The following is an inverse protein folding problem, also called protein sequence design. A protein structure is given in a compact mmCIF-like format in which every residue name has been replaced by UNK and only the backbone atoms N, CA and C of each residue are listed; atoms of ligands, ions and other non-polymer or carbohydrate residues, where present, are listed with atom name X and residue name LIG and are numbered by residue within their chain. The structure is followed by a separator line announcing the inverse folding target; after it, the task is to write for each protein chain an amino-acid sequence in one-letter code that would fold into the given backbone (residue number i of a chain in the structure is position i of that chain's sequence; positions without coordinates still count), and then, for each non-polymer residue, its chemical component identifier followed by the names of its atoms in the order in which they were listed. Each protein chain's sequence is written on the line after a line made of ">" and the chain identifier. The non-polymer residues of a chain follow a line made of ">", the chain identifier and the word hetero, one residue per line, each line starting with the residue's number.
data_IF_556663964046
#
_entry.id   IF_556663964046
#
_cell.length_a   1.000
_cell.length_b   1.000
_cell.length_c   1.000
_cell.angle_alpha   90.00
_cell.angle_beta   90.00
_cell.angle_gamma   90.00
#
_symmetry.space_group_name_H-M   'P 1'
#
loop_
_entity.id
_entity.type
_entity.pdbx_description
1 polymer ?
#
# COMPACT_ATOMS: atom_id res chain seq x y z
N UNK A 1 28.29 -58.85 -12.37
CA UNK A 1 27.96 -59.13 -10.97
C UNK A 1 28.10 -57.66 -10.06
N UNK A 2 27.26 -57.18 -9.75
CA UNK A 2 26.94 -56.34 -8.64
C UNK A 2 25.52 -55.19 -9.06
N UNK A 3 24.50 -55.82 -8.86
CA UNK A 3 22.89 -54.98 -9.35
C UNK A 3 23.00 -53.57 -7.79
N UNK A 4 22.94 -52.33 -8.17
CA UNK A 4 22.22 -51.33 -7.29
C UNK A 4 21.11 -50.50 -7.61
N UNK A 5 20.09 -51.03 -7.82
CA UNK A 5 19.09 -50.39 -6.80
C UNK A 5 18.49 -48.67 -7.12
N UNK A 6 17.50 -49.17 -7.94
CA UNK A 6 16.49 -47.82 -7.85
C UNK A 6 15.74 -47.70 -7.08
N UNK A 7 15.59 -46.31 -5.81
CA UNK A 7 14.93 -46.22 -4.67
C UNK A 7 13.68 -45.91 -5.30
N UNK A 8 12.70 -46.66 -5.44
CA UNK A 8 11.42 -45.64 -6.13
C UNK A 8 10.52 -45.21 -4.63
N UNK A 9 10.24 -44.16 -4.43
CA UNK A 9 9.88 -43.65 -2.97
C UNK A 9 8.29 -43.69 -3.52
N UNK A 10 7.41 -44.72 -2.58
CA UNK A 10 6.23 -44.85 -2.62
C UNK A 10 5.66 -43.92 -1.66
N UNK A 11 5.04 -42.61 -1.99
CA UNK A 11 4.53 -41.61 -1.07
C UNK A 11 3.04 -42.31 -1.15
N UNK A 12 2.91 -43.12 -0.38
CA UNK A 12 1.30 -43.53 0.64
C UNK A 12 0.31 -42.31 0.62
N UNK A 13 -0.31 -41.93 -0.01
CA UNK A 13 -1.60 -40.83 0.19
C UNK A 13 -2.71 -41.97 1.10
N UNK A 14 -2.69 -41.97 2.29
CA UNK A 14 -3.08 -42.27 3.41
C UNK A 14 -4.17 -41.41 3.11
N UNK A 15 -6.09 -41.66 2.61
CA UNK A 15 -7.16 -41.26 2.62
C UNK A 15 -7.68 -41.41 4.14
N UNK A 16 -7.16 -40.26 4.86
CA UNK A 16 -8.35 -40.57 5.91
C UNK A 16 -9.87 -39.66 5.58
N UNK A 17 -10.67 -40.85 5.62
CA UNK A 17 -11.70 -40.58 5.83
C UNK A 17 -12.26 -39.94 7.13
N UNK A 18 -12.14 -38.66 6.92
CA UNK A 18 -12.72 -37.84 8.12
C UNK A 18 -13.99 -37.66 7.99
N UNK A 19 -15.03 -38.52 8.70
CA UNK A 19 -16.44 -38.45 9.30
C UNK A 19 -16.86 -36.65 9.65
N UNK A 20 -17.96 -36.04 9.07
CA UNK A 20 -18.29 -34.67 8.77
C UNK A 20 -18.75 -34.56 10.38
N UNK A 21 -17.97 -33.75 11.11
CA UNK A 21 -18.37 -33.17 12.29
C UNK A 21 -18.18 -31.81 11.99
N UNK A 22 -18.86 -30.86 12.53
CA UNK A 22 -19.33 -29.17 12.49
C UNK A 22 -18.03 -28.56 13.62
N UNK A 23 -17.61 -27.87 12.62
CA UNK A 23 -16.80 -26.36 13.40
C UNK A 23 -15.39 -26.14 13.08
N UNK A 24 -14.92 -25.23 12.22
CA UNK A 24 -13.66 -24.10 12.18
C UNK A 24 -12.23 -25.19 11.87
N UNK A 25 -12.33 -25.39 10.40
CA UNK A 25 -11.55 -25.62 9.45
C UNK A 25 -10.79 -24.64 8.57
N UNK A 26 -11.04 -23.13 8.21
CA UNK A 26 -11.09 -22.07 7.70
C UNK A 26 -9.78 -22.22 7.47
N UNK A 27 -9.08 -21.68 9.16
CA UNK A 27 -7.83 -21.53 9.35
C UNK A 27 -6.80 -22.19 8.63
N UNK A 28 -6.52 -23.37 9.17
CA UNK A 28 -5.50 -24.32 8.41
C UNK A 28 -5.38 -24.54 6.75
N UNK A 29 -6.34 -23.84 6.23
CA UNK A 29 -6.10 -24.04 4.70
C UNK A 29 -5.66 -22.87 4.25
N UNK A 30 -5.53 -22.03 4.75
CA UNK A 30 -5.18 -20.22 4.29
C UNK A 30 -3.48 -20.40 4.92
N UNK A 31 -2.88 -21.02 6.04
CA UNK A 31 -1.91 -20.71 6.42
C UNK A 31 -1.40 -22.12 5.71
N UNK A 32 -1.27 -22.99 4.85
CA UNK A 32 -0.66 -23.69 4.25
C UNK A 32 -0.59 -23.33 2.98
N UNK A 33 -1.05 -22.69 2.01
CA UNK A 33 -0.75 -22.26 1.23
C UNK A 33 0.30 -20.93 1.19
N UNK A 34 0.77 -20.62 2.02
CA UNK A 34 2.04 -19.49 2.09
C UNK A 34 3.37 -20.32 2.04
N UNK A 35 3.49 -21.28 2.33
CA UNK A 35 4.72 -22.29 1.79
C UNK A 35 5.16 -22.82 0.93
N UNK A 36 4.10 -22.61 -0.20
CA UNK A 36 4.93 -23.25 -2.19
C UNK A 36 4.74 -21.91 -2.92
N UNK A 37 5.58 -21.50 -3.33
CA UNK A 37 5.73 -20.70 -4.32
C UNK A 37 4.36 -19.91 -5.68
N UNK A 38 3.29 -20.88 -4.99
CA UNK A 38 2.15 -20.68 -5.89
C UNK A 38 1.32 -18.98 -5.56
N UNK A 39 1.25 -18.29 -6.02
CA UNK A 39 0.36 -17.16 -6.24
C UNK A 39 -1.13 -17.51 -5.93
N UNK A 40 -1.54 -16.79 -4.52
CA UNK A 40 -2.74 -16.88 -3.97
C UNK A 40 -3.79 -16.41 -5.30
N UNK A 41 -4.90 -16.80 -4.35
CA UNK A 41 -6.10 -16.60 -5.32
C UNK A 41 -6.73 -15.12 -4.24
N UNK A 42 -6.43 -13.90 -4.83
CA UNK A 42 -6.62 -13.02 -3.97
C UNK A 42 -8.02 -12.50 -3.86
N UNK A 43 -9.12 -13.28 -5.01
CA UNK A 43 -10.37 -12.51 -4.62
C UNK A 43 -11.30 -13.44 -3.53
N UNK A 44 -10.73 -14.50 -3.25
CA UNK A 44 -11.00 -15.41 -1.60
C UNK A 44 -10.32 -15.02 -0.57
N UNK A 45 -9.42 -14.28 -0.66
CA UNK A 45 -8.38 -13.72 0.37
C UNK A 45 -8.77 -12.89 1.11
N UNK A 46 -8.42 -12.86 2.54
CA UNK A 46 -8.69 -11.96 3.91
C UNK A 46 -7.75 -11.54 3.96
N UNK A 47 -7.96 -9.77 4.52
CA UNK A 47 -6.57 -9.00 4.52
C UNK A 47 -5.95 -9.64 6.07
N UNK A 48 -6.58 -10.26 6.78
CA UNK A 48 -5.78 -11.13 7.69
C UNK A 48 -6.85 -10.75 8.87
N UNK A 49 -6.49 -10.73 10.67
CA UNK A 49 -7.34 -10.95 11.66
C UNK A 49 -6.97 -8.97 12.18
N UNK A 50 -8.01 -8.66 12.91
CA UNK A 50 -7.65 -7.20 13.30
C UNK A 50 -6.64 -7.08 14.02
N UNK A 51 -5.85 -6.17 13.87
CA UNK A 51 -4.83 -5.51 14.42
C UNK A 51 -4.93 -5.11 15.66
N UNK A 52 -4.56 -4.87 16.89
CA UNK A 52 -4.46 -4.28 18.18
C UNK A 52 -3.85 -3.40 18.22
N UNK A 53 -4.01 -2.23 18.69
CA UNK A 53 -3.17 -0.99 18.59
C UNK A 53 -1.50 -1.40 19.50
N UNK A 54 -2.34 -1.52 20.99
CA UNK A 54 -1.53 -2.02 22.03
C UNK A 54 -0.59 -3.36 22.01
N UNK A 55 -1.00 -3.72 21.07
CA UNK A 55 -0.10 -5.56 21.21
C UNK A 55 0.39 -5.97 19.60
N UNK A 56 0.50 -4.51 19.18
CA UNK A 56 0.96 -5.52 17.51
C UNK A 56 2.55 -5.24 17.45
N UNK A 57 2.78 -6.23 16.12
CA UNK A 57 3.94 -6.69 16.03
C UNK A 57 4.51 -6.71 14.96
N UNK A 58 5.82 -6.46 14.37
CA UNK A 58 6.54 -6.72 13.57
C UNK A 58 6.42 -8.26 12.98
N UNK A 59 6.10 -8.90 11.73
CA UNK A 59 6.24 -10.18 11.75
C UNK A 59 7.47 -9.97 10.62
N UNK A 60 9.18 -10.89 10.90
CA UNK A 60 9.93 -10.56 10.02
C UNK A 60 9.94 -11.11 8.78
N UNK A 61 9.33 -12.33 8.71
CA UNK A 61 9.18 -13.29 7.40
C UNK A 61 8.27 -12.38 6.15
N UNK A 62 7.10 -11.50 6.71
CA UNK A 62 6.03 -11.09 5.94
C UNK A 62 6.82 -9.70 5.76
N UNK A 63 7.29 -9.00 6.59
CA UNK A 63 7.62 -7.46 6.58
C UNK A 63 5.98 -6.72 7.19
N UNK A 64 5.16 -7.46 7.52
CA UNK A 64 4.25 -6.85 7.78
C UNK A 64 3.60 -6.66 9.17
N UNK A 65 2.67 -6.22 9.82
CA UNK A 65 2.02 -6.39 11.00
C UNK A 65 1.71 -8.07 11.36
N UNK A 66 1.82 -8.97 12.43
CA UNK A 66 1.66 -10.00 12.23
C UNK A 66 0.00 -10.31 12.46
N UNK A 67 -0.65 -11.04 11.52
CA UNK A 67 -1.55 -11.06 11.42
C UNK A 67 -2.14 -10.07 10.31
N UNK A 68 -1.37 -9.49 9.76
CA UNK A 68 -1.54 -8.93 8.07
C UNK A 68 -1.74 -9.85 6.64
N UNK A 69 -2.51 -9.82 6.12
CA UNK A 69 -1.74 -10.37 4.78
C UNK A 69 -1.56 -10.18 3.72
N UNK A 70 -0.54 -10.83 3.10
CA UNK A 70 -0.10 -10.41 2.02
C UNK A 70 -0.30 -11.23 0.89
N UNK A 71 -1.20 -11.30 -0.08
CA UNK A 71 -1.99 -11.51 -1.00
C UNK A 71 -1.62 -11.11 -2.26
N UNK A 72 -1.24 -11.26 -3.44
CA UNK A 72 -0.78 -10.96 -4.97
C UNK A 72 -1.21 -11.58 -5.78
N UNK A 73 -2.77 -11.60 -6.56
CA UNK A 73 -3.18 -12.42 -7.61
C UNK A 73 -1.91 -12.81 -8.72
N UNK A 74 -1.52 -13.45 -9.19
CA UNK A 74 -1.18 -14.37 -10.46
C UNK A 74 -1.54 -13.05 -11.27
N UNK A 75 -3.06 -13.11 -11.99
CA UNK A 75 -3.18 -12.60 -13.01
C UNK A 75 -2.55 -10.77 -13.27
N UNK A 76 -2.17 -10.21 -11.77
CA UNK A 76 -1.41 -8.98 -11.54
C UNK A 76 -0.61 -8.47 -12.54
N UNK A 77 -0.35 -7.56 -12.77
CA UNK A 77 1.13 -7.23 -13.54
C UNK A 77 1.82 -7.08 -12.57
N UNK A 78 2.96 -7.55 -13.27
CA UNK A 78 4.60 -7.71 -12.43
C UNK A 78 4.63 -6.38 -11.37
N UNK A 79 4.64 -5.39 -12.11
CA UNK A 79 4.37 -3.61 -10.88
C UNK A 79 4.07 -3.59 -9.85
N UNK A 80 3.04 -4.71 -10.38
CA UNK A 80 2.26 -5.04 -8.86
C UNK A 80 2.66 -6.10 -7.88
N UNK A 81 2.43 -7.37 -8.37
CA UNK A 81 3.09 -8.62 -7.24
C UNK A 81 4.24 -8.61 -7.08
N UNK A 82 5.19 -7.72 -7.61
CA UNK A 82 6.75 -7.44 -7.03
C UNK A 82 6.67 -6.15 -5.75
N UNK A 83 5.68 -4.95 -6.15
CA UNK A 83 6.26 -4.12 -5.38
C UNK A 83 5.27 -4.43 -4.34
N UNK A 84 3.63 -4.51 -4.38
CA UNK A 84 3.00 -4.70 -3.04
C UNK A 84 3.34 -5.59 -2.03
N UNK A 85 2.75 -5.19 -0.67
CA UNK A 85 2.65 -6.16 0.09
C UNK A 85 1.84 -5.07 1.29
N UNK A 86 1.62 -6.34 2.69
CA UNK A 86 0.50 -5.89 3.41
C UNK A 86 -0.95 -5.20 2.91
N UNK A 87 -1.54 -6.26 1.79
CA UNK A 87 -2.33 -5.63 1.15
C UNK A 87 -2.63 -7.16 0.51
N UNK A 88 -4.13 -7.24 0.19
CA UNK A 88 -4.33 -8.64 -0.99
C UNK A 88 -4.59 -7.60 -2.33
N UNK A 89 -4.34 -8.31 -3.55
CA UNK A 89 -5.04 -8.02 -4.47
C UNK A 89 -5.19 -8.61 -5.53
N UNK A 90 -6.04 -8.57 -6.66
CA UNK A 90 -6.34 -9.45 -7.56
C UNK A 90 -7.09 -8.31 -8.61
N UNK A 91 -7.19 -9.06 -10.22
CA UNK A 91 -7.60 -8.68 -11.13
C UNK A 91 -9.70 -8.82 -11.13
N UNK A 92 -10.11 -8.05 -11.50
CA UNK A 92 -11.50 -8.22 -11.22
C UNK A 92 -12.22 -7.40 -12.27
N UNK A 93 -12.60 -7.84 -13.50
CA UNK A 93 -13.08 -7.22 -14.92
C UNK A 93 -11.72 -6.32 -15.55
N UNK A 94 -11.79 -5.38 -15.53
CA UNK A 94 -11.61 -3.72 -16.09
C UNK A 94 -10.60 -3.10 -15.09
N UNK A 95 -10.31 -3.95 -13.61
CA UNK A 95 -10.10 -3.35 -12.51
C UNK A 95 -9.05 -4.09 -11.62
N UNK A 96 -7.91 -3.56 -11.22
CA UNK A 96 -7.25 -3.98 -10.19
C UNK A 96 -8.18 -3.84 -8.69
N UNK A 97 -8.52 -4.63 -8.06
CA UNK A 97 -8.77 -4.37 -6.76
C UNK A 97 -7.77 -4.70 -5.62
N UNK A 98 -7.70 -3.66 -4.61
CA UNK A 98 -6.73 -4.03 -3.45
C UNK A 98 -7.52 -4.18 -2.34
N UNK A 99 -7.68 -4.73 -1.49
CA UNK A 99 -7.73 -4.86 -0.35
C UNK A 99 -6.80 -4.93 0.80
N UNK A 100 -7.43 -3.84 1.99
CA UNK A 100 -6.33 -3.19 3.78
C UNK A 100 -6.85 -3.19 4.79
N UNK A 101 -6.21 -3.72 5.68
CA UNK A 101 -6.42 -3.18 7.17
C UNK A 101 -5.68 -1.92 7.65
N UNK A 102 -5.14 -1.54 6.76
CA UNK A 102 -4.29 0.02 6.40
C UNK A 102 -3.85 -0.14 8.34
N UNK A 103 -3.02 -0.67 8.56
CA UNK A 103 -2.18 -0.91 9.54
C UNK A 103 -0.64 -0.57 9.12
N UNK A 104 -0.07 0.43 9.84
CA UNK A 104 1.66 0.80 9.28
C UNK A 104 2.48 -0.31 10.19
N UNK A 105 3.38 -0.64 8.86
CA UNK A 105 4.54 -1.61 9.55
C UNK A 105 5.50 -1.31 9.76
N UNK A 106 5.65 -0.18 10.49
CA UNK A 106 6.98 0.82 10.97
C UNK A 106 5.99 0.80 12.32
N UNK A 107 7.44 1.59 12.89
CA UNK A 107 6.92 1.61 14.06
C UNK A 107 6.18 3.37 14.13
N UNK A 108 5.60 3.62 15.12
CA UNK A 108 4.68 5.04 15.05
C UNK A 108 4.38 5.06 16.58
N UNK A 109 3.98 6.63 16.98
CA UNK A 109 3.64 6.85 18.10
C UNK A 109 2.14 6.68 18.42
N UNK A 110 1.67 6.39 17.34
CA UNK A 110 0.27 6.29 17.15
C UNK A 110 -0.26 4.63 17.50
N UNK A 111 0.69 4.22 17.73
CA UNK A 111 0.40 2.61 18.28
C UNK A 111 0.14 2.75 19.82
N UNK A 112 -0.56 1.79 20.65
CA UNK A 112 -0.40 2.17 22.22
C UNK A 112 0.85 1.87 22.69
N UNK A 113 1.34 2.49 23.53
CA UNK A 113 2.31 3.19 24.30
C UNK A 113 2.96 1.34 24.85
N UNK A 114 2.22 0.09 25.09
CA UNK A 114 2.10 -0.86 25.62
C UNK A 114 2.76 -2.29 24.05
N UNK A 115 2.55 -1.46 23.16
CA UNK A 115 2.80 -2.05 21.71
C UNK A 115 4.19 -2.46 21.37
N UNK A 116 5.33 -3.31 21.40
CA UNK A 116 6.40 -3.04 20.61
C UNK A 116 6.44 -2.28 19.32
N UNK A 117 5.45 -2.00 18.49
CA UNK A 117 5.53 -0.73 17.44
C UNK A 117 5.10 0.53 17.80
N UNK A 118 5.10 1.00 19.46
CA UNK A 118 5.25 2.32 19.46
C UNK A 118 6.59 2.92 19.50
N UNK A 119 7.00 3.87 19.43
CA UNK A 119 8.00 5.25 19.56
C UNK A 119 7.42 6.69 19.56
N UNK A 120 8.84 7.65 20.04
CA UNK A 120 7.84 8.71 19.91
C UNK A 120 7.62 9.69 19.34
N UNK A 121 7.37 10.89 19.19
CA UNK A 121 6.92 11.20 18.39
C UNK A 121 8.50 12.05 17.80
N UNK A 122 8.73 12.62 16.37
CA UNK A 122 10.12 13.31 15.81
C UNK A 122 9.92 14.76 16.96
N UNK A 123 10.85 15.01 17.77
CA UNK A 123 10.80 16.34 18.40
C UNK A 123 10.80 17.43 17.90
N UNK A 124 9.81 18.37 18.36
CA UNK A 124 8.67 19.53 17.81
C UNK A 124 7.69 19.07 17.33
N UNK A 125 7.11 18.17 17.16
CA UNK A 125 6.11 17.26 16.57
C UNK A 125 5.13 17.41 17.91
N UNK A 126 3.96 17.02 17.58
CA UNK A 126 2.76 17.26 18.66
C UNK A 126 1.71 16.06 17.93
N UNK A 127 0.77 15.32 19.17
CA UNK A 127 0.04 14.19 18.66
C UNK A 127 -1.22 14.71 17.96
N UNK A 128 -1.76 13.86 16.68
CA UNK A 128 -3.17 14.17 16.33
C UNK A 128 -3.94 14.08 17.33
N UNK A 129 -3.85 15.23 18.15
CA UNK A 129 -5.34 15.01 19.61
C UNK A 129 -4.94 13.42 20.05
N UNK A 130 -6.03 12.67 20.62
CA UNK A 130 -5.91 11.79 20.62
C UNK A 130 -6.80 10.10 19.92
N UNK A 131 -5.96 10.55 18.53
CA UNK A 131 -5.92 9.30 17.34
C UNK A 131 -5.31 8.13 17.58
N UNK A 132 -5.41 6.94 16.93
CA UNK A 132 -4.77 5.90 16.90
C UNK A 132 -4.81 5.26 15.73
N UNK A 133 -4.10 4.57 15.47
CA UNK A 133 -4.37 3.60 14.53
C UNK A 133 -4.98 2.64 14.73
N UNK A 134 -6.11 1.99 14.04
CA UNK A 134 -6.68 1.14 13.77
C UNK A 134 -6.89 -0.13 12.78
N UNK A 135 -7.39 -0.91 12.90
CA UNK A 135 -7.82 -1.75 11.36
C UNK A 135 -8.43 -1.41 10.67
N UNK A 136 -8.86 -1.20 9.23
CA UNK A 136 -9.66 -0.82 8.63
C UNK A 136 -9.97 -2.20 7.64
N UNK A 137 -10.77 -1.55 7.01
CA UNK A 137 -11.63 -3.31 5.42
C UNK A 137 -11.69 -2.03 4.64
N UNK A 138 -10.57 -0.86 3.85
CA UNK A 138 -10.45 -0.83 2.56
C UNK A 138 -10.64 -1.58 1.49
N UNK A 139 -11.14 -1.41 0.44
CA UNK A 139 -11.12 -1.63 -0.47
C UNK A 139 -11.69 -1.05 -1.96
N UNK A 140 -10.54 -0.89 -2.66
CA UNK A 140 -9.83 0.34 -3.67
C UNK A 140 -10.33 -0.93 -4.87
N UNK A 141 -11.41 -0.06 -5.87
CA UNK A 141 -11.42 -0.43 -7.30
C UNK A 141 -10.85 0.75 -8.92
N UNK A 142 -9.98 -0.20 -8.91
CA UNK A 142 -8.74 1.01 -8.95
C UNK A 142 -8.87 0.70 -11.10
N UNK A 143 -9.04 1.66 -12.00
CA UNK A 143 -8.70 1.16 -13.25
C UNK A 143 -7.82 0.34 -13.44
N UNK A 144 -7.47 -0.69 -14.79
CA UNK A 144 -6.61 -1.40 -14.61
C UNK A 144 -5.74 -1.55 -16.00
N UNK A 145 -6.71 -0.12 -16.68
CA UNK A 145 -6.06 0.39 -18.04
C UNK A 145 -6.57 2.14 -17.74
N UNK A 146 -5.38 3.21 -17.33
CA UNK A 146 -6.15 3.93 -17.04
C UNK A 146 -6.36 4.93 -17.82
N UNK A 147 -7.32 6.03 -18.38
CA UNK A 147 -7.40 7.13 -19.74
C UNK A 147 -7.50 8.25 -18.65
N UNK A 148 -7.11 8.81 -19.47
CA UNK A 148 -6.66 10.74 -19.06
C UNK A 148 -8.78 11.09 -18.88
N UNK A 149 -8.85 11.80 -18.04
CA UNK A 149 -9.79 12.29 -17.73
C UNK A 149 -10.16 13.45 -18.32
N UNK A 150 -10.63 14.41 -17.13
CA UNK A 150 -11.46 16.00 -17.29
C UNK A 150 -9.80 17.01 -16.85
N UNK A 151 -9.32 16.00 -16.09
CA UNK A 151 -8.26 17.04 -14.81
C UNK A 151 -9.22 17.92 -13.67
N UNK A 152 -10.60 17.88 -13.88
CA UNK A 152 -10.96 18.38 -12.33
C UNK A 152 -12.07 17.79 -11.55
N UNK A 153 -11.93 16.37 -11.71
CA UNK A 153 -12.36 15.58 -10.68
C UNK A 153 -11.53 15.42 -9.74
N UNK A 154 -12.24 16.55 -8.31
CA UNK A 154 -11.68 16.91 -6.84
C UNK A 154 -11.30 15.42 -6.18
N UNK A 155 -10.05 15.61 -5.29
CA UNK A 155 -9.61 14.88 -4.01
C UNK A 155 -9.91 15.15 -3.30
N UNK A 156 -10.35 16.42 -2.80
CA UNK A 156 -11.16 16.09 -1.59
C UNK A 156 -12.63 16.45 -1.45
N UNK A 157 -13.83 15.71 -2.48
CA UNK A 157 -14.66 15.26 -2.52
C UNK A 157 -15.85 14.09 -1.71
N UNK A 158 -14.92 14.21 -0.46
CA UNK A 158 -15.24 13.26 0.63
C UNK A 158 -14.70 12.17 0.09
N UNK A 159 -13.77 11.86 -0.26
CA UNK A 159 -13.27 10.32 -0.46
C UNK A 159 -12.26 9.80 1.00
N UNK A 160 -12.93 8.63 1.24
CA UNK A 160 -11.64 8.29 2.55
C UNK A 160 -10.65 7.79 2.40
N UNK A 161 -10.26 7.81 1.08
CA UNK A 161 -8.44 7.68 0.58
C UNK A 161 -8.43 8.13 -1.18
N UNK A 162 -7.30 8.09 -1.89
CA UNK A 162 -7.14 8.88 -3.01
C UNK A 162 -6.41 7.71 -3.66
N UNK A 163 -5.72 6.77 -2.76
CA UNK A 163 -4.98 5.61 -3.53
C UNK A 163 -4.36 5.06 -2.69
N UNK A 164 -3.75 3.94 -2.59
CA UNK A 164 -2.73 2.90 -2.18
C UNK A 164 -1.35 2.94 -2.15
N UNK A 165 -0.58 3.36 -0.77
CA UNK A 165 0.53 2.77 -1.40
C UNK A 165 1.42 1.28 -1.13
N UNK A 166 2.60 1.25 -1.86
CA UNK A 166 3.22 -0.32 -1.92
C UNK A 166 3.15 -1.54 -0.43
N UNK A 167 2.92 -0.82 0.46
CA UNK A 167 2.62 -1.54 1.62
C UNK A 167 1.41 -1.17 2.45
N UNK A 168 0.70 -1.02 1.68
CA UNK A 168 -1.04 -1.22 1.51
C UNK A 168 -1.56 0.00 2.99
N UNK A 169 -1.08 1.32 2.89
CA UNK A 169 -1.49 2.52 3.56
C UNK A 169 -2.25 3.31 2.74
N UNK A 170 -3.38 4.28 3.16
CA UNK A 170 -3.91 5.01 2.84
C UNK A 170 -3.34 6.44 1.79
N UNK A 171 -3.36 6.78 1.18
CA UNK A 171 -2.77 7.94 0.43
C UNK A 171 -4.08 8.82 0.82
N UNK A 172 -4.12 10.21 1.34
CA UNK A 172 -4.69 11.42 1.25
C UNK A 172 -4.61 12.39 0.58
N UNK A 173 -5.58 13.47 0.09
CA UNK A 173 -5.19 14.39 -0.88
C UNK A 173 -4.67 15.74 -0.08
N UNK A 174 -3.97 16.64 -0.58
CA UNK A 174 -3.11 17.48 -0.27
C UNK A 174 -3.84 18.79 0.96
N UNK A 175 -5.18 18.72 1.27
CA UNK A 175 -5.76 19.01 2.14
C UNK A 175 -5.25 18.51 3.41
N UNK A 176 -6.03 19.79 4.39
CA UNK A 176 -6.32 19.42 6.05
C UNK A 176 -7.17 19.57 6.10
N UNK A 177 -8.29 19.21 7.40
CA UNK A 177 -9.62 19.60 7.64
C UNK A 177 -9.30 20.58 8.10
N UNK A 178 -10.33 21.98 7.15
CA UNK A 178 -10.16 23.43 7.95
C UNK A 178 -10.95 23.15 9.39
N UNK A 179 -10.21 23.97 9.93
CA UNK A 179 -9.82 25.50 9.40
C UNK A 179 -8.16 25.12 9.38
N UNK A 180 -7.60 24.02 9.49
CA UNK A 180 -6.66 23.63 9.51
C UNK A 180 -5.67 23.98 8.36
N UNK A 181 -4.34 23.82 8.25
CA UNK A 181 -3.64 24.04 6.77
C UNK A 181 -2.31 22.47 6.86
N UNK A 182 -1.93 21.68 5.88
CA UNK A 182 -1.30 21.02 5.54
C UNK A 182 0.23 20.89 6.20
N UNK A 183 0.54 22.09 5.88
CA UNK A 183 1.88 22.34 6.95
C UNK A 183 1.78 22.48 8.43
N UNK A 184 0.46 22.83 9.15
CA UNK A 184 -0.12 23.04 11.13
C UNK A 184 -0.10 20.92 11.28
N UNK A 185 -0.87 20.43 10.42
CA UNK A 185 -1.37 19.17 9.99
C UNK A 185 0.24 18.23 10.13
N UNK A 186 1.06 18.52 9.34
CA UNK A 186 2.55 17.71 9.32
C UNK A 186 3.60 18.09 10.61
N UNK A 187 2.74 18.25 11.64
CA UNK A 187 3.76 18.50 12.99
C UNK A 187 3.08 17.49 13.63
N UNK A 188 2.04 16.35 13.16
CA UNK A 188 1.70 15.71 13.52
C UNK A 188 1.99 14.18 13.22
N UNK A 189 2.88 14.58 12.16
CA UNK A 189 2.82 12.76 11.45
C UNK A 189 3.98 12.35 12.52
N UNK A 190 4.11 10.75 12.09
CA UNK A 190 5.25 10.20 12.79
C UNK A 190 6.29 10.60 12.25
N UNK A 191 7.32 9.33 12.76
CA UNK A 191 8.97 9.63 12.09
C UNK A 191 8.89 8.68 10.66
N UNK A 192 7.91 8.26 10.25
CA UNK A 192 7.71 7.79 8.84
C UNK A 192 6.76 8.29 7.89
N UNK A 193 6.43 10.08 8.45
CA UNK A 193 5.59 10.76 7.36
C UNK A 193 4.18 10.93 7.33
N UNK A 194 3.43 9.61 8.34
CA UNK A 194 2.20 9.58 8.55
C UNK A 194 1.48 10.05 9.71
N UNK A 195 -0.11 9.63 10.01
CA UNK A 195 -0.74 9.47 11.46
C UNK A 195 -1.74 8.85 10.79
N UNK A 196 -2.69 8.96 12.17
CA UNK A 196 -4.17 8.68 11.73
C UNK A 196 -5.25 9.92 11.71
N UNK A 197 -6.54 9.42 11.49
CA UNK A 197 -7.24 10.54 11.90
C UNK A 197 -8.38 10.21 12.70
N UNK A 198 -9.44 10.16 12.70
CA UNK A 198 -10.34 10.46 14.38
C UNK A 198 -10.43 8.63 14.27
N UNK A 199 -10.94 8.10 13.16
CA UNK A 199 -11.78 7.01 12.98
C UNK A 199 -10.44 5.78 12.88
N UNK A 200 -9.61 6.30 12.65
CA UNK A 200 -8.05 5.60 12.91
C UNK A 200 -7.46 4.95 12.02
N UNK A 201 -7.70 5.51 10.58
CA UNK A 201 -7.39 5.74 8.86
C UNK A 201 -5.93 6.49 9.56
N UNK A 202 -4.81 5.35 9.17
CA UNK A 202 -3.65 5.93 9.16
C UNK A 202 -2.90 6.20 7.83
N UNK A 203 -2.45 7.93 7.77
CA UNK A 203 -2.61 7.90 6.04
C UNK A 203 -1.83 8.99 5.97
N UNK A 204 -0.71 8.90 4.63
CA UNK A 204 0.02 10.05 4.20
C UNK A 204 -0.66 11.37 3.30
N UNK A 205 -0.05 12.10 3.92
CA UNK A 205 -0.18 13.63 2.49
C UNK A 205 0.79 13.79 1.68
N UNK A 206 1.97 13.58 2.18
CA UNK A 206 3.25 13.98 1.67
C UNK A 206 4.55 12.70 1.92
N UNK A 207 5.22 12.83 2.61
CA UNK A 207 6.23 11.94 2.71
C UNK A 207 5.95 10.60 3.31
N UNK A 208 6.23 9.28 2.58
CA UNK A 208 6.27 7.86 3.04
C UNK A 208 7.45 7.37 3.07
N UNK A 209 8.43 7.95 4.01
CA UNK A 209 9.99 7.64 4.38
C UNK A 209 9.96 6.38 4.41
N UNK A 210 8.99 5.17 4.70
CA UNK A 210 9.93 4.08 4.78
C UNK A 210 9.58 3.31 3.54
N UNK A 211 8.88 3.85 2.39
CA UNK A 211 8.90 3.54 1.06
C UNK A 211 9.79 4.23 0.00
N UNK A 212 9.82 5.56 0.13
CA UNK A 212 10.91 6.82 -0.56
C UNK A 212 11.39 7.91 0.08
N UNK A 213 12.40 7.95 -0.03
CA UNK A 213 13.41 8.74 0.58
C UNK A 213 14.40 9.37 -0.77
N UNK A 214 13.74 11.18 -0.87
CA UNK A 214 14.27 11.69 -2.25
C UNK A 214 15.04 10.61 -3.51
N UNK A 215 14.22 9.39 -3.84
CA UNK A 215 14.49 8.65 -4.55
C UNK A 215 13.75 8.31 -5.66
N UNK A 216 13.57 7.61 -6.45
CA UNK A 216 12.32 7.09 -7.68
C UNK A 216 11.78 6.48 -7.03
N UNK A 217 11.73 5.52 -6.28
CA UNK A 217 11.16 4.06 -5.34
C UNK A 217 9.31 4.74 -6.10
N UNK A 218 8.81 3.43 -6.73
CA UNK A 218 7.07 3.55 -6.33
C UNK A 218 6.41 3.89 -5.11
N UNK A 219 6.14 4.33 -4.75
CA UNK A 219 5.37 4.52 -3.19
C UNK A 219 4.11 4.07 -3.40
N UNK A 220 3.05 3.66 -4.78
CA UNK A 220 1.58 2.92 -4.98
C UNK A 220 0.92 3.48 -5.90
N UNK A 221 -0.11 3.18 -6.34
CA UNK A 221 -0.90 3.50 -7.15
C UNK A 221 -2.48 4.21 -6.73
N UNK A 222 -2.85 5.54 -7.78
CA UNK A 222 -3.70 6.06 -7.16
C UNK A 222 -5.18 6.04 -7.51
N UNK A 223 -6.52 6.16 -7.13
CA UNK A 223 -7.53 5.85 -7.69
C UNK A 223 -7.91 5.72 -9.28
N UNK A 224 -7.35 6.98 -9.59
CA UNK A 224 -7.59 7.08 -11.07
C UNK A 224 -6.63 5.64 -12.16
N UNK A 225 -5.95 5.17 -11.47
CA UNK A 225 -4.74 3.78 -11.87
C UNK A 225 -3.81 4.06 -12.40
N UNK A 226 -3.20 5.68 -12.31
CA UNK A 226 -1.57 6.12 -12.38
C UNK A 226 -0.72 5.46 -10.96
N UNK A 227 0.37 5.48 -11.35
CA UNK A 227 1.78 4.72 -10.45
C UNK A 227 2.00 6.33 -9.86
N UNK A 228 2.21 6.67 -8.78
CA UNK A 228 3.02 7.17 -7.97
C UNK A 228 4.69 6.91 -7.35
N UNK A 229 5.47 8.33 -7.86
CA UNK A 229 6.68 8.05 -7.58
C UNK A 229 7.10 9.18 -6.05
N UNK A 230 8.76 8.56 -5.74
CA UNK A 230 9.20 9.53 -4.91
C UNK A 230 9.85 10.93 -5.50
N UNK A 231 10.45 11.81 -4.97
CA UNK A 231 10.61 12.57 -5.34
C UNK A 231 11.33 12.83 -7.32
N UNK A 232 12.04 11.57 -7.26
CA UNK A 232 12.80 11.30 -8.78
C UNK A 232 12.14 10.63 -9.32
N UNK A 233 12.24 10.87 -11.05
CA UNK A 233 11.76 10.12 -11.74
C UNK A 233 13.33 9.07 -12.06
N UNK A 234 12.64 7.34 -12.34
CA UNK A 234 13.98 6.83 -13.36
C UNK A 234 14.14 7.29 -14.82
N UNK A 235 14.44 6.94 -15.09
CA UNK A 235 15.49 6.98 -16.47
C UNK A 235 14.57 5.62 -17.58
N UNK A 236 13.92 4.81 -17.22
CA UNK A 236 13.80 3.71 -17.82
C UNK A 236 15.08 2.28 -17.50
N UNK A 237 15.30 2.74 -16.41
CA UNK A 237 16.41 1.48 -16.01
C UNK A 237 16.37 1.09 -14.69
N UNK A 238 17.17 0.45 -14.36
CA UNK A 238 17.87 -0.27 -13.27
C UNK A 238 18.59 0.53 -12.59
N UNK A 239 19.46 1.17 -13.11
CA UNK A 239 19.93 2.18 -12.38
C UNK A 239 19.26 3.36 -11.87
N UNK A 240 20.03 3.62 -10.54
CA UNK A 240 19.54 4.58 -9.81
C UNK A 240 20.80 6.00 -10.52
N UNK A 241 22.15 5.79 -10.47
CA UNK A 241 22.75 7.29 -10.46
C UNK A 241 22.16 7.99 -11.64
N UNK A 242 21.46 8.09 -12.70
CA UNK A 242 20.63 8.52 -13.80
C UNK A 242 19.13 9.04 -13.52
N UNK A 243 18.62 8.85 -11.91
CA UNK A 243 17.33 9.45 -11.54
C UNK A 243 17.60 10.97 -11.24
N UNK A 244 16.63 11.87 -11.57
CA UNK A 244 16.38 12.77 -11.76
C UNK A 244 15.22 13.66 -11.18
N UNK A 245 15.48 14.74 -10.81
CA UNK A 245 14.11 15.42 -10.38
C UNK A 245 13.34 15.98 -11.35
N UNK A 246 12.26 15.46 -11.55
CA UNK A 246 11.42 15.99 -12.84
C UNK A 246 11.88 17.63 -12.49
N UNK A 247 11.59 18.53 -14.11
CA UNK A 247 11.42 20.11 -14.17
C UNK A 247 10.02 20.46 -14.76
N UNK A 248 9.25 19.35 -15.24
CA UNK A 248 8.23 19.30 -16.34
C UNK A 248 7.25 18.60 -15.33
N UNK A 249 6.66 18.95 -14.06
CA UNK A 249 5.60 18.80 -13.88
C UNK A 249 4.16 19.37 -13.84
N UNK A 250 3.51 18.93 -13.95
CA UNK A 250 1.75 19.68 -14.45
C UNK A 250 1.60 19.66 -13.06
N UNK A 251 0.56 20.83 -12.98
CA UNK A 251 -0.18 21.27 -12.09
C UNK A 251 -0.79 20.09 -10.51
N UNK A 252 -0.70 18.90 -11.22
CA UNK A 252 -1.09 17.79 -10.43
C UNK A 252 -0.28 16.81 -10.15
N UNK A 253 0.78 17.57 -10.44
CA UNK A 253 2.51 16.65 -9.66
C UNK A 253 2.77 15.53 -10.76
N UNK A 254 2.05 15.09 -11.96
CA UNK A 254 3.13 14.34 -13.01
C UNK A 254 3.21 14.31 -13.94
N UNK A 255 3.93 13.83 -15.30
CA UNK A 255 4.26 14.20 -15.94
C UNK A 255 4.75 12.76 -16.69
N UNK A 256 4.87 12.16 -18.11
CA UNK A 256 4.69 11.58 -19.21
C UNK A 256 6.30 10.51 -19.47
N UNK A 257 7.01 10.09 -18.71
CA UNK A 257 7.88 9.60 -19.49
C UNK A 257 8.04 7.72 -18.94
N UNK A 258 8.86 6.76 -19.48
CA UNK A 258 9.06 5.95 -19.11
C UNK A 258 9.92 5.40 -18.06
N UNK A 259 9.36 4.84 -17.09
CA UNK A 259 9.90 4.15 -15.94
C UNK A 259 10.57 2.51 -15.61
N UNK A 260 11.18 2.40 -14.67
CA UNK A 260 11.77 0.59 -14.38
C UNK A 260 10.26 -0.30 -14.88
N UNK A 261 9.50 0.07 -14.00
CA UNK A 261 7.60 -0.28 -14.12
C UNK A 261 7.51 -0.39 -15.70
N UNK A 262 7.51 0.51 -16.23
CA UNK A 262 6.53 1.13 -17.35
C UNK A 262 7.60 1.09 -18.52
N UNK A 263 7.77 0.41 -19.85
CA UNK A 263 8.69 0.88 -21.12
C UNK A 263 8.09 1.76 -21.56
N UNK A 264 7.24 2.13 -21.85
CA UNK A 264 6.46 3.03 -22.57
C UNK A 264 5.94 4.14 -21.74
N UNK A 265 6.13 5.26 -22.36
CA UNK A 265 5.85 6.76 -21.90
C UNK A 265 4.21 6.64 -20.89
N UNK A 266 4.28 6.77 -20.07
CA UNK A 266 3.21 6.71 -19.03
C UNK A 266 3.12 7.62 -18.43
N UNK A 267 2.01 8.31 -18.32
CA UNK A 267 1.78 9.48 -17.62
C UNK A 267 1.97 8.93 -15.50
N UNK A 268 2.61 9.61 -14.97
CA UNK A 268 2.82 9.15 -13.59
C UNK A 268 2.72 10.71 -12.80
N UNK A 269 2.43 10.76 -10.46
CA UNK A 269 2.59 11.19 -10.33
C UNK A 269 4.13 11.23 -9.69
N UNK A 270 4.47 12.51 -8.61
CA UNK A 270 5.43 12.75 -7.85
C UNK A 270 5.45 13.36 -6.29
N UNK A 271 5.76 12.58 -5.54
CA UNK A 271 5.82 13.56 -3.93
C UNK A 271 6.65 14.84 -4.67
N UNK A 272 5.78 15.90 -4.51
CA UNK A 272 6.86 17.30 -5.29
C UNK A 272 5.94 18.30 -4.65
N UNK A 273 6.82 19.61 -4.31
CA UNK A 273 6.28 20.63 -3.91
C UNK A 273 4.65 21.15 -4.25
N UNK A 274 4.16 21.39 -2.95
CA UNK A 274 2.55 21.82 -3.53
C UNK A 274 2.70 23.57 -3.09
N UNK A 275 2.32 24.16 -4.07
CA UNK A 275 2.10 25.56 -3.53
C UNK A 275 0.59 26.37 -2.57
N UNK A 276 -0.05 24.88 -2.73
CA UNK A 276 -1.55 25.23 -2.07
C UNK A 276 -1.40 24.73 -0.66
N UNK A 277 -0.51 23.32 -0.54
CA UNK A 277 -0.51 22.86 0.94
C UNK A 277 1.07 23.76 2.05
N UNK A 278 1.32 24.45 0.98
CA UNK A 278 2.59 24.87 1.83
C UNK A 278 4.15 23.94 2.06
N UNK A 279 3.97 22.37 1.59
CA UNK A 279 4.87 21.69 1.81
C UNK A 279 4.86 20.69 0.53
N UNK A 280 5.73 19.94 0.68
CA UNK A 280 5.87 18.87 -0.44
C UNK A 280 4.48 17.48 -0.38
N UNK A 281 3.52 17.59 -1.39
CA UNK A 281 2.53 16.30 -1.30
C UNK A 281 2.93 15.27 -2.21
N UNK A 282 1.60 14.46 -1.99
CA UNK A 282 1.66 13.10 -2.88
C UNK A 282 1.21 13.78 -4.18
N UNK A 283 -0.16 14.43 -4.06
CA UNK A 283 -0.60 14.67 -5.21
C UNK A 283 -0.94 16.05 -5.00
N UNK A 284 -1.11 16.94 -5.97
CA UNK A 284 -2.36 18.07 -6.09
C UNK A 284 -3.89 18.14 -6.03
N UNK A 285 -4.99 18.79 -5.81
CA UNK A 285 -6.25 18.92 -5.82
C UNK A 285 -6.98 18.03 -6.95
N UNK A 286 -6.59 17.52 -8.29
CA UNK A 286 -7.58 17.14 -8.82
C UNK A 286 -7.08 15.56 -9.12
N UNK A 287 -7.56 14.46 -9.69
CA UNK A 287 -6.93 12.98 -10.96
C UNK A 287 -6.71 13.98 -12.33
N UNK A 288 -5.59 12.75 -12.52
CA UNK A 288 -5.45 13.25 -14.24
C UNK A 288 -6.33 12.47 -14.83
N UNK A 289 -7.04 11.10 -14.38
CA UNK A 289 -7.39 10.60 -15.09
C UNK A 289 -9.24 9.73 -14.56
N UNK A 290 -9.71 9.28 -15.32
CA UNK A 290 -11.07 8.74 -14.61
C UNK A 290 -10.91 8.02 -13.26
N UNK A 291 -11.48 8.26 -12.41
CA UNK A 291 -11.32 7.51 -10.82
C UNK A 291 -12.19 6.55 -10.93
N UNK A 292 -11.85 5.30 -10.09
CA UNK A 292 -12.42 4.17 -9.65
C UNK A 292 -13.13 4.75 -8.62
N UNK A 293 -13.57 3.52 -7.60
CA UNK A 293 -13.65 3.83 -6.11
C UNK A 293 -13.19 3.43 -4.99
N UNK A 294 -13.09 3.88 -3.85
CA UNK A 294 -12.55 3.05 -2.79
C UNK A 294 -13.93 3.49 -1.70
N UNK A 295 -14.20 2.19 -0.90
CA UNK A 295 -14.87 1.61 0.44
C UNK A 295 -13.90 1.45 1.71
N UNK A 296 -14.39 1.84 2.73
CA UNK A 296 -14.27 1.15 3.79
C UNK A 296 -14.66 0.89 4.73
#
# INVERSE_FOLDING_TARGET
>A
MIQKSILIFLVFLSFVVCKKDSNDDDLTVAALAALSGGYCNGSSANTGITVSKGTATLDASSGCVTGVTTCMDSALPTWIKNNFKCSVAYVSGSSYIFKSQNVPNTKSYYYGSSSPLFETLPTGNMPAGNNSVSSQKFVYTIPSSPIKGSGTVGTQGGLVSIGITVNGLAIFNNAANPPDTLAVEAQTFDNFGGHPQNTGVYHHHAAVTKVSNNDSNLIGVILDGYAIYGKKCDNGTSSTGDDFVPTDLDNLHGHTKATVHFSTPTYHYHFAPDATAGIDTLMGSFFYGTIGSVSN
#
